data_IF_702974791199
#
_entry.id   IF_702974791199
#
_cell.length_a   1.000
_cell.length_b   1.000
_cell.length_c   1.000
_cell.angle_alpha   90.00
_cell.angle_beta   90.00
_cell.angle_gamma   90.00
#
_symmetry.space_group_name_H-M   'P 1'
#
loop_
_entity.id
_entity.type
_entity.pdbx_description
1 polymer ?
#
# COMPACT_ATOMS: atom_id res chain seq x y z
N UNK A 1 -9.54 -1.31 4.02
CA UNK A 1 -8.99 -2.52 3.99
C UNK A 1 -7.70 -1.87 4.70
N UNK A 2 -6.69 -2.43 4.59
CA UNK A 2 -5.13 -2.15 5.22
C UNK A 2 -4.54 -0.49 4.28
N UNK A 3 -4.90 -1.15 3.16
CA UNK A 3 -4.17 0.16 2.13
C UNK A 3 -4.85 1.11 2.50
N UNK A 4 -6.39 1.39 2.34
CA UNK A 4 -6.84 2.64 2.41
C UNK A 4 -6.73 3.39 3.71
N UNK A 5 -6.05 2.74 4.62
CA UNK A 5 -5.57 2.97 5.77
C UNK A 5 -4.59 3.67 5.84
N UNK A 6 -3.83 2.98 4.99
CA UNK A 6 -2.42 3.69 4.46
C UNK A 6 -2.25 4.63 3.55
N UNK A 7 -2.93 4.90 3.02
CA UNK A 7 -3.27 5.49 1.62
C UNK A 7 -3.70 6.89 1.91
N UNK A 8 -4.81 6.98 3.23
CA UNK A 8 -5.21 7.84 4.22
C UNK A 8 -4.34 8.56 4.96
N UNK A 9 -3.45 8.11 5.71
CA UNK A 9 -2.23 8.73 6.20
C UNK A 9 -0.97 9.45 5.55
N UNK A 10 -1.17 8.59 4.48
CA UNK A 10 0.02 9.22 3.21
C UNK A 10 -0.47 10.29 2.33
N UNK A 11 -1.35 10.25 2.38
CA UNK A 11 -2.55 11.57 1.31
C UNK A 11 -2.42 12.62 1.52
N UNK A 12 -1.27 13.69 0.80
CA UNK A 12 -1.10 15.03 1.07
C UNK A 12 -1.31 15.72 0.44
N UNK A 13 -1.29 16.95 0.40
CA UNK A 13 -0.66 18.26 -0.28
C UNK A 13 0.55 18.89 -0.51
N UNK A 14 1.27 18.72 -1.80
CA UNK A 14 2.45 19.92 -1.37
C UNK A 14 2.25 21.26 -0.66
N UNK A 15 2.32 21.60 -0.09
CA UNK A 15 2.16 23.24 0.26
C UNK A 15 2.98 24.43 -0.45
N UNK A 16 3.59 23.96 -1.49
CA UNK A 16 4.01 25.25 -2.38
C UNK A 16 3.76 24.92 -3.46
N UNK A 17 3.04 23.89 -4.26
CA UNK A 17 2.79 23.61 -5.13
C UNK A 17 0.91 23.43 -5.33
N UNK A 18 0.40 22.89 -4.71
CA UNK A 18 -0.75 22.35 -4.06
C UNK A 18 -0.98 20.75 -4.82
N UNK A 19 -0.13 20.24 -5.23
CA UNK A 19 0.12 19.20 -5.99
C UNK A 19 -0.69 17.82 -4.93
N UNK A 20 -1.33 16.85 -5.36
CA UNK A 20 -1.38 15.71 -4.48
C UNK A 20 -0.49 15.03 -4.67
N UNK A 21 0.09 14.10 -3.55
CA UNK A 21 0.91 13.51 -3.19
C UNK A 21 0.43 12.39 -2.36
N UNK A 22 0.54 10.76 -3.61
CA UNK A 22 -0.03 10.02 -2.98
C UNK A 22 0.86 9.09 -3.41
N UNK A 23 1.80 8.58 -2.11
CA UNK A 23 2.91 7.83 -2.48
C UNK A 23 2.37 6.28 -2.36
N UNK A 24 1.90 5.87 -1.30
CA UNK A 24 1.03 4.50 -1.47
C UNK A 24 0.00 4.28 -2.47
N UNK A 25 -0.47 5.44 -3.08
CA UNK A 25 -1.26 4.68 -4.84
C UNK A 25 0.18 4.27 -5.78
N UNK A 26 1.06 4.72 -5.70
CA UNK A 26 2.02 4.94 -6.48
C UNK A 26 2.48 3.41 -6.33
N UNK A 27 3.23 3.08 -4.83
CA UNK A 27 3.44 2.07 -5.05
C UNK A 27 2.42 0.96 -5.04
N UNK A 28 1.23 1.35 -4.91
CA UNK A 28 0.91 -0.36 -4.78
C UNK A 28 0.38 -0.40 -6.07
N UNK A 29 0.06 0.90 -7.18
CA UNK A 29 -0.17 0.69 -8.71
C UNK A 29 1.55 -0.12 -9.30
N UNK A 30 2.46 0.57 -9.01
CA UNK A 30 3.84 -0.46 -9.15
C UNK A 30 3.89 -1.67 -9.16
N UNK A 31 3.47 -2.03 -7.86
CA UNK A 31 3.06 -3.69 -7.21
C UNK A 31 1.80 -4.37 -7.84
N UNK A 32 0.50 -3.74 -8.67
CA UNK A 32 -0.15 -4.35 -9.61
C UNK A 32 0.67 -4.66 -10.72
N UNK A 33 1.02 -3.90 -11.53
CA UNK A 33 1.65 -3.84 -12.91
C UNK A 33 2.88 -4.51 -12.84
N UNK A 34 4.09 -5.15 -11.89
CA UNK A 34 4.62 -5.79 -11.78
C UNK A 34 5.02 -7.08 -11.60
N UNK A 35 3.76 -7.56 -10.26
CA UNK A 35 4.02 -8.44 -9.17
C UNK A 35 2.49 -9.27 -9.37
N UNK A 36 1.64 -8.59 -9.37
CA UNK A 36 0.17 -9.31 -9.81
C UNK A 36 -0.07 -9.58 -10.67
N UNK A 37 0.10 -8.46 -11.94
CA UNK A 37 -0.35 -9.11 -13.44
C UNK A 37 0.81 -10.14 -13.92
N UNK A 38 2.15 -11.04 -13.12
CA UNK A 38 2.70 -11.42 -13.50
C UNK A 38 1.85 -12.77 -13.49
N UNK A 39 1.21 -12.59 -12.34
CA UNK A 39 0.58 -13.95 -11.59
C UNK A 39 -0.39 -14.40 -12.83
N UNK A 40 -0.28 -15.64 -13.09
CA UNK A 40 -1.05 -16.63 -14.43
C UNK A 40 -2.45 -17.57 -13.52
N UNK A 41 -2.74 -17.55 -12.25
CA UNK A 41 -3.48 -18.64 -11.56
C UNK A 41 -3.92 -18.20 -10.45
N UNK A 42 -4.82 -18.21 -9.86
CA UNK A 42 -5.52 -17.84 -8.66
C UNK A 42 -4.47 -18.27 -7.19
N UNK A 43 -3.68 -19.51 -6.85
CA UNK A 43 -2.87 -19.75 -6.15
C UNK A 43 -1.64 -18.62 -5.83
N UNK A 44 -1.19 -18.27 -7.19
CA UNK A 44 -0.26 -17.41 -7.19
C UNK A 44 -0.81 -15.91 -6.48
N UNK A 45 -2.39 -15.06 -7.02
CA UNK A 45 -2.75 -14.25 -6.82
C UNK A 45 -2.91 -13.96 -5.21
N UNK A 46 -3.08 -15.33 -5.01
CA UNK A 46 -3.85 -15.25 -3.34
C UNK A 46 -2.23 -15.45 -2.44
N UNK A 47 -1.18 -16.04 -2.77
CA UNK A 47 -0.35 -15.71 -2.46
C UNK A 47 0.93 -14.13 -2.40
N UNK A 48 0.80 -14.36 -3.51
CA UNK A 48 1.52 -12.87 -3.78
C UNK A 48 0.64 -11.56 -2.91
N UNK A 49 -0.70 -11.58 -2.83
CA UNK A 49 -1.40 -10.58 -2.09
C UNK A 49 -1.58 -10.29 -0.74
N UNK A 50 -0.99 -12.14 -0.01
CA UNK A 50 -0.91 -12.43 1.31
C UNK A 50 0.38 -11.76 1.78
N UNK A 51 1.59 -11.76 1.03
CA UNK A 51 2.78 -11.16 1.17
C UNK A 51 2.68 -9.74 1.44
N UNK A 52 2.30 -9.06 0.27
CA UNK A 52 1.99 -7.64 0.38
C UNK A 52 1.46 -7.20 1.33
N UNK A 53 0.27 -7.72 1.99
CA UNK A 53 -0.26 -7.46 3.10
C UNK A 53 0.70 -7.61 4.27
N UNK A 54 1.65 -8.41 4.54
CA UNK A 54 2.65 -8.69 5.38
C UNK A 54 3.36 -7.60 5.36
N UNK A 55 3.92 -7.40 4.16
CA UNK A 55 5.15 -6.19 4.30
C UNK A 55 4.20 -4.92 4.33
N UNK A 56 3.45 -4.47 3.60
CA UNK A 56 2.59 -3.19 4.38
C UNK A 56 2.13 -3.28 5.69
N UNK A 57 2.15 -4.34 6.39
CA UNK A 57 2.16 -4.12 8.48
C UNK A 57 3.19 -4.42 8.83
N UNK A 58 4.58 -4.83 8.16
CA UNK A 58 5.79 -4.47 8.65
C UNK A 58 6.49 -2.99 8.09
N UNK A 59 5.95 -2.31 7.47
CA UNK A 59 6.52 -0.83 6.89
C UNK A 59 5.66 -0.32 7.96
N UNK A 60 4.11 -0.25 7.88
CA UNK A 60 3.69 0.67 8.88
C UNK A 60 3.46 0.41 10.24
N UNK A 61 4.36 -0.43 10.36
CA UNK A 61 4.06 -0.88 12.26
C UNK A 61 3.87 0.08 13.25
N UNK A 62 4.34 1.08 12.74
CA UNK A 62 5.58 2.11 14.33
C UNK A 62 3.75 2.81 14.13
N UNK A 63 3.57 3.25 13.14
CA UNK A 63 2.11 3.93 12.76
C UNK A 63 0.60 3.06 12.95
N UNK A 64 0.99 2.02 13.09
CA UNK A 64 -0.74 1.10 12.75
C UNK A 64 -0.43 0.83 14.18
N UNK A 65 0.02 0.55 14.89
CA UNK A 65 0.18 0.35 16.72
C UNK A 65 -0.22 1.72 17.39
N UNK A 66 -0.32 2.61 16.72
CA UNK A 66 -0.72 3.91 17.63
C UNK A 66 -2.08 4.29 17.69
N UNK A 67 -2.59 3.40 17.04
CA UNK A 67 -4.22 3.89 16.13
C UNK A 67 -5.24 2.59 17.32
N UNK A 68 -4.49 1.71 17.64
CA UNK A 68 -5.32 0.97 18.63
C UNK A 68 -5.11 0.56 20.31
N UNK A 69 -5.05 2.42 20.88
CA UNK A 69 -4.99 2.88 21.52
C UNK A 69 -5.83 4.18 22.20
#
# INVERSE_FOLDING_TARGET
MLFDKIAGETAGHDGETGQVIDAAAKDQEHWRETVRDACKDAQCLKTTHIARLAEMRKNWSETLDSDDR
#
